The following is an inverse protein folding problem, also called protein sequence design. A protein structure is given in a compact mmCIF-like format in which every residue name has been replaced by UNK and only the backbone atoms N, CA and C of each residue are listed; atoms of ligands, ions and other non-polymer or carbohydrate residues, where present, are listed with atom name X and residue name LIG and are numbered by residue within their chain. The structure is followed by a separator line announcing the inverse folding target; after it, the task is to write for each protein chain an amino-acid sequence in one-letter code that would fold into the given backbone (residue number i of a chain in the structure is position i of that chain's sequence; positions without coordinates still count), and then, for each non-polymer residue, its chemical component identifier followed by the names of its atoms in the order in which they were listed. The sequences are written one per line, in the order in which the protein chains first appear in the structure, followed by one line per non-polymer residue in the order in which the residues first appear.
data_IF_112698568189
#
_entry.id   IF_112698568189
#
_cell.length_a   1.000
_cell.length_b   1.000
_cell.length_c   1.000
_cell.angle_alpha   90.00
_cell.angle_beta   90.00
_cell.angle_gamma   90.00
#
_symmetry.space_group_name_H-M   'P 1'
#
loop_
_entity.id
_entity.type
_entity.pdbx_description
1 polymer ?
#
# COMPACT_ATOMS: atom_id res chain seq x y z
N UNK A 1 -7.45 13.68 -3.60
CA UNK A 1 -6.44 13.61 -4.17
C UNK A 1 -5.92 13.37 -5.26
N UNK A 2 -4.96 13.89 -5.92
CA UNK A 2 -5.03 14.07 -7.63
C UNK A 2 -3.79 13.26 -8.01
N UNK A 3 -3.49 12.37 -8.83
CA UNK A 3 -2.60 11.45 -9.29
C UNK A 3 -2.30 11.60 -10.54
N UNK A 4 -0.84 11.55 -11.05
CA UNK A 4 -0.85 11.84 -12.25
C UNK A 4 0.53 10.62 -12.78
N UNK A 5 0.24 10.01 -13.65
CA UNK A 5 0.94 9.11 -14.23
C UNK A 5 1.39 9.57 -16.10
N UNK A 6 3.33 9.37 -16.19
CA UNK A 6 3.39 9.43 -17.50
C UNK A 6 3.73 7.44 -17.71
N UNK A 7 3.18 7.56 -19.25
CA UNK A 7 2.98 5.93 -19.63
C UNK A 7 4.36 6.51 -20.29
N UNK A 8 5.25 4.80 -19.76
CA UNK A 8 6.67 4.83 -20.41
C UNK A 8 6.83 4.99 -21.75
N UNK A 9 7.86 5.29 -22.35
CA UNK A 9 7.91 5.50 -23.61
C UNK A 9 6.99 6.10 -24.11
N UNK A 10 6.41 7.10 -23.86
CA UNK A 10 4.99 7.87 -24.27
C UNK A 10 5.34 9.43 -23.47
N UNK A 11 4.82 10.35 -24.26
CA UNK A 11 4.83 11.92 -23.58
C UNK A 11 3.09 12.18 -23.14
N UNK A 12 2.35 10.89 -22.93
CA UNK A 12 0.49 10.85 -22.23
C UNK A 12 1.53 10.75 -21.06
N UNK A 13 0.18 11.20 -19.96
CA UNK A 13 0.00 11.30 -18.83
C UNK A 13 -1.10 10.75 -18.30
N UNK A 14 -1.30 10.41 -17.52
CA UNK A 14 -2.74 9.98 -17.28
C UNK A 14 -3.31 9.92 -16.20
N UNK A 15 -4.32 10.24 -15.72
CA UNK A 15 -4.90 10.76 -14.12
C UNK A 15 -5.50 10.21 -13.61
N UNK A 16 -5.92 10.35 -12.48
CA UNK A 16 -6.91 9.66 -11.53
C UNK A 16 -6.90 10.52 -10.20
N UNK A 17 -8.22 10.28 -9.17
CA UNK A 17 -8.57 10.49 -8.41
C UNK A 17 -8.46 9.17 -7.20
N UNK A 18 -8.24 9.72 -5.86
CA UNK A 18 -8.30 9.04 -4.72
C UNK A 18 -8.91 9.57 -3.68
N UNK A 19 -10.22 9.67 -3.38
CA UNK A 19 -10.69 10.10 -2.38
C UNK A 19 -10.65 8.84 -1.20
N UNK A 20 -10.83 9.70 -0.07
CA UNK A 20 -11.04 9.03 1.51
C UNK A 20 -12.24 9.84 2.48
N UNK A 21 -12.49 8.50 3.42
CA UNK A 21 -13.35 9.08 4.29
C UNK A 21 -13.38 8.08 5.56
N UNK A 22 -13.88 8.38 6.56
CA UNK A 22 -13.91 7.99 8.15
C UNK A 22 -12.56 8.29 8.70
N UNK A 23 -12.39 7.65 9.54
CA UNK A 23 -10.93 7.47 10.51
C UNK A 23 -11.05 6.01 11.17
N UNK A 24 -9.53 5.63 11.61
CA UNK A 24 -9.37 4.63 12.51
C UNK A 24 -9.45 2.96 11.56
N UNK A 25 -10.63 2.38 11.95
CA UNK A 25 -11.41 1.45 11.61
C UNK A 25 -12.50 1.56 10.36
N UNK A 26 -13.12 2.68 10.48
CA UNK A 26 -14.09 3.31 9.38
C UNK A 26 -13.43 3.49 7.93
N UNK A 27 -12.06 4.04 8.27
CA UNK A 27 -11.52 4.21 6.98
C UNK A 27 -11.69 3.52 5.93
N UNK A 28 -11.97 4.34 4.70
CA UNK A 28 -12.46 3.45 3.53
C UNK A 28 -11.34 4.82 1.94
N UNK A 29 -11.65 4.45 1.42
CA UNK A 29 -10.43 4.78 0.15
C UNK A 29 -11.29 4.67 -1.33
N UNK A 30 -11.68 5.21 -2.28
CA UNK A 30 -12.60 5.39 -3.28
C UNK A 30 -11.11 5.37 -4.16
N UNK A 31 -11.09 4.66 -5.21
CA UNK A 31 -9.91 4.88 -6.35
C UNK A 31 -10.67 5.38 -7.96
N UNK A 32 -10.75 6.24 -8.65
CA UNK A 32 -11.23 6.33 -9.90
C UNK A 32 -9.84 6.81 -10.87
N UNK A 33 -10.26 6.02 -12.03
CA UNK A 33 -9.39 6.53 -13.10
C UNK A 33 -10.25 7.37 -14.21
N UNK A 34 -9.32 8.58 -14.51
CA UNK A 34 -9.80 8.94 -15.59
C UNK A 34 -9.85 8.79 -17.24
N UNK A 35 -9.59 7.40 -16.84
CA UNK A 35 -9.43 6.92 -18.75
C UNK A 35 -9.83 4.95 -18.54
N UNK A 36 -10.87 4.71 -19.31
CA UNK A 36 -11.19 3.33 -19.32
C UNK A 36 -10.75 2.58 -20.08
N UNK A 37 -9.13 2.63 -20.38
CA UNK A 37 -8.04 1.63 -20.89
C UNK A 37 -6.66 1.32 -19.82
N UNK A 38 -7.06 2.42 -19.42
CA UNK A 38 -5.30 2.20 -18.97
C UNK A 38 -5.93 3.34 -17.94
N UNK A 39 -5.28 2.56 -16.13
CA UNK A 39 -5.25 3.15 -14.62
C UNK A 39 -3.68 3.25 -14.44
N UNK A 40 -3.13 4.19 -13.28
CA UNK A 40 -2.10 4.65 -12.87
C UNK A 40 -1.29 3.06 -12.14
N UNK A 41 -2.29 2.53 -11.53
CA UNK A 41 -1.98 0.80 -10.57
C UNK A 41 -2.03 -0.16 -11.51
N UNK A 42 -2.99 -0.12 -12.64
CA UNK A 42 -2.60 -0.99 -13.90
C UNK A 42 -3.72 -2.05 -12.90
N UNK A 43 -4.94 -1.97 -12.52
CA UNK A 43 -6.04 -2.70 -11.79
C UNK A 43 -7.01 -2.59 -13.01
N UNK A 44 -7.18 -2.05 -13.92
CA UNK A 44 -8.02 -2.54 -15.26
C UNK A 44 -8.13 -3.60 -15.52
N UNK A 45 -6.79 -4.34 -15.49
CA UNK A 45 -6.19 -5.25 -16.61
C UNK A 45 -6.25 -6.62 -15.51
N UNK A 46 -6.52 -6.41 -13.95
CA UNK A 46 -6.65 -7.58 -12.83
C UNK A 46 -8.12 -7.88 -13.02
N UNK A 47 -8.43 -8.91 -12.88
CA UNK A 47 -9.77 -9.36 -12.39
C UNK A 47 -10.28 -9.44 -11.24
N UNK A 48 -9.43 -9.39 -10.07
CA UNK A 48 -9.95 -9.08 -8.73
C UNK A 48 -9.72 -7.63 -8.59
N UNK A 49 -8.81 -7.01 -9.01
CA UNK A 49 -8.95 -5.39 -8.10
C UNK A 49 -9.43 -4.18 -9.62
N UNK A 50 -9.58 -4.64 -10.31
CA UNK A 50 -10.24 -4.04 -11.53
C UNK A 50 -12.19 -4.15 -10.97
N UNK A 51 -12.77 -4.87 -10.03
CA UNK A 51 -13.65 -5.48 -9.37
C UNK A 51 -13.86 -3.82 -8.26
N UNK A 52 -13.06 -3.44 -8.03
CA UNK A 52 -12.77 -2.49 -6.80
C UNK A 52 -12.80 -0.96 -7.81
N UNK A 53 -13.10 -1.09 -8.94
CA UNK A 53 -12.89 0.09 -9.95
C UNK A 53 -14.40 0.20 -10.04
N UNK A 54 -15.38 0.48 -9.33
CA UNK A 54 -17.02 0.47 -9.29
C UNK A 54 -17.94 1.62 -9.03
N UNK A 55 -16.50 2.62 -8.29
CA UNK A 55 -17.02 3.80 -7.55
C UNK A 55 -17.40 3.49 -6.33
N UNK A 56 -17.29 2.77 -5.53
CA UNK A 56 -17.60 2.52 -4.22
C UNK A 56 -16.41 2.82 -3.09
N UNK A 57 -16.68 2.95 -1.82
CA UNK A 57 -15.64 2.92 -0.65
C UNK A 57 -14.98 1.87 -0.27
N UNK A 58 -14.12 1.34 -0.48
CA UNK A 58 -13.22 -0.10 -0.22
C UNK A 58 -12.54 0.31 1.16
N UNK A 59 -12.22 -1.03 2.31
CA UNK A 59 -11.70 -0.93 2.95
C UNK A 59 -10.16 -1.46 2.95
N UNK A 60 -9.18 -0.69 4.17
CA UNK A 60 -8.20 -1.79 3.40
C UNK A 60 -8.29 -2.68 3.38
N UNK A 61 -8.73 -3.57 4.17
CA UNK A 61 -8.67 -5.17 3.90
C UNK A 61 -9.46 -5.61 2.18
N UNK A 62 -10.39 -4.97 1.51
CA UNK A 62 -10.86 -4.92 0.50
C UNK A 62 -9.63 -4.88 -0.68
N UNK A 63 -8.74 -3.93 -0.14
CA UNK A 63 -7.76 -3.37 -0.99
C UNK A 63 -6.54 -4.33 -1.25
N UNK A 64 -6.14 -4.78 0.03
CA UNK A 64 -5.22 -5.88 0.25
C UNK A 64 -5.73 -7.08 -0.56
N UNK A 65 -6.80 -7.87 -0.24
CA UNK A 65 -7.31 -8.92 -0.77
C UNK A 65 -7.09 -9.13 -2.14
N UNK A 66 -7.39 -7.48 -2.89
CA UNK A 66 -7.98 -7.83 -4.78
C UNK A 66 -6.30 -7.15 -5.20
N UNK A 67 -5.36 -6.54 -4.17
CA UNK A 67 -4.45 -6.21 -5.25
C UNK A 67 -2.53 -6.92 -4.26
N UNK A 68 -2.90 -7.86 -3.45
CA UNK A 68 -1.54 -7.83 -2.86
C UNK A 68 -0.45 -8.61 -3.94
N UNK A 69 -0.96 -9.32 -4.99
CA UNK A 69 -0.58 -9.97 -6.07
C UNK A 69 0.25 -9.03 -6.88
N UNK A 70 -0.13 -7.56 -7.00
CA UNK A 70 -0.10 -6.20 -8.21
C UNK A 70 1.67 -5.94 -7.37
N UNK A 71 1.79 -4.89 -8.53
CA UNK A 71 2.93 -4.25 -8.52
C UNK A 71 2.87 -2.92 -7.42
N UNK A 72 1.28 -2.42 -7.51
CA UNK A 72 1.14 -1.17 -6.50
C UNK A 72 0.51 -2.04 -5.43
N UNK A 73 0.35 -2.74 -4.52
CA UNK A 73 0.16 -3.01 -3.51
C UNK A 73 -0.94 -2.28 -2.37
N UNK A 74 -2.36 -1.87 -2.78
CA UNK A 74 -3.35 -0.85 -1.43
C UNK A 74 -2.64 -0.20 -1.74
N UNK A 75 -2.90 0.65 -2.75
CA UNK A 75 -2.07 1.99 -2.93
C UNK A 75 -3.16 3.16 -2.92
N UNK A 76 -4.27 2.67 -3.26
CA UNK A 76 -5.53 3.60 -2.94
C UNK A 76 -5.67 3.99 -1.18
N UNK A 77 -5.45 2.74 -0.50
CA UNK A 77 -5.52 3.37 0.81
C UNK A 77 -4.21 3.73 1.67
N UNK A 78 -3.12 3.67 1.24
CA UNK A 78 -1.98 3.71 1.42
C UNK A 78 -1.34 5.43 0.93
N UNK A 79 -1.68 5.94 0.36
CA UNK A 79 -0.98 7.35 -0.62
C UNK A 79 -2.23 8.46 0.39
N UNK A 80 -3.18 8.26 0.85
CA UNK A 80 -3.64 9.02 1.31
C UNK A 80 -3.16 9.46 2.86
N UNK A 81 -3.31 7.97 3.55
CA UNK A 81 -2.43 8.43 4.60
C UNK A 81 -1.64 8.66 4.97
N UNK A 82 -0.40 9.04 4.25
CA UNK A 82 0.78 9.98 3.90
C UNK A 82 -0.24 11.70 4.45
N UNK A 83 -1.00 11.84 3.32
CA UNK A 83 -1.45 13.11 3.29
C UNK A 83 -2.18 13.42 4.46
N UNK A 84 -2.35 12.70 5.38
CA UNK A 84 -3.26 12.98 7.04
C UNK A 84 -2.37 13.19 7.75
N UNK A 85 -1.07 12.77 7.60
CA UNK A 85 -0.16 13.23 8.83
C UNK A 85 0.33 14.76 8.25
N UNK A 86 0.02 15.22 9.72
CA UNK A 86 0.60 17.33 9.70
C UNK A 86 1.91 17.07 8.90
N UNK A 87 2.56 15.91 9.18
CA UNK A 87 4.29 16.16 8.78
C UNK A 87 4.20 15.94 7.06
N UNK A 88 3.45 15.48 6.54
CA UNK A 88 3.53 14.98 4.97
C UNK A 88 3.81 16.16 4.50
N UNK A 89 4.47 15.58 3.05
CA UNK A 89 4.67 16.88 1.83
C UNK A 89 2.95 17.00 1.39
N UNK A 90 3.09 18.49 0.63
CA UNK A 90 1.75 18.51 -0.40
C UNK A 90 1.89 17.83 -1.56
N UNK A 91 3.69 17.41 -2.06
CA UNK A 91 3.46 16.78 -3.03
C UNK A 91 4.37 15.13 -2.53
N UNK A 92 4.19 14.38 -3.61
CA UNK A 92 4.66 13.50 -3.34
C UNK A 92 5.59 13.09 -4.82
N UNK A 93 6.75 12.75 -4.90
CA UNK A 93 7.34 12.21 -6.80
C UNK A 93 7.91 10.62 -6.46
N UNK A 94 7.32 10.33 -7.10
CA UNK A 94 8.08 8.50 -7.12
C UNK A 94 8.33 8.37 -8.49
N UNK A 95 9.71 7.24 -8.72
CA UNK A 95 9.85 6.41 -9.93
C UNK A 95 9.40 5.19 -9.79
N UNK A 96 9.98 5.00 -11.56
CA UNK A 96 9.40 3.17 -11.39
C UNK A 96 10.57 2.34 -10.57
N UNK A 97 11.58 2.82 -10.23
CA UNK A 97 13.10 2.07 -9.82
C UNK A 97 14.11 2.22 -10.65
N UNK A 98 13.98 3.00 -11.85
CA UNK A 98 14.73 2.85 -12.81
C UNK A 98 15.58 3.94 -12.64
N UNK A 99 15.52 4.86 -11.47
CA UNK A 99 16.46 5.82 -11.04
C UNK A 99 16.89 5.87 -9.54
N UNK A 100 18.05 6.51 -9.19
CA UNK A 100 17.89 6.08 -7.99
C UNK A 100 18.34 8.01 -7.47
N UNK A 101 17.65 8.42 -6.54
CA UNK A 101 17.42 9.85 -5.98
C UNK A 101 18.32 9.45 -4.40
N UNK A 102 19.70 9.43 -4.62
CA UNK A 102 20.97 9.62 -3.69
C UNK A 102 21.24 11.02 -3.73
N UNK A 103 20.63 11.88 -3.54
CA UNK A 103 21.15 13.35 -3.65
C UNK A 103 20.62 14.17 -2.22
N UNK A 104 21.78 14.68 -1.50
CA UNK A 104 22.00 15.28 -0.10
C UNK A 104 22.20 16.50 -0.19
N UNK A 105 21.61 17.55 0.16
CA UNK A 105 22.34 18.77 -0.28
C UNK A 105 22.62 19.56 -1.36
N UNK A 106 22.10 18.66 -2.41
CA UNK A 106 22.67 19.02 -3.88
C UNK A 106 24.05 18.13 -4.31
N UNK A 107 24.31 17.15 -3.35
CA UNK A 107 25.61 16.57 -3.39
C UNK A 107 25.17 14.70 -3.46
N UNK A 108 25.83 14.28 -4.28
CA UNK A 108 25.71 13.02 -3.98
C UNK A 108 26.31 12.17 -2.89
N UNK A 109 24.83 11.49 -1.93
CA UNK A 109 25.21 11.23 -0.84
C UNK A 109 26.09 9.91 -0.46
N UNK A 110 26.07 8.92 -1.73
CA UNK A 110 26.55 7.23 -1.88
C UNK A 110 26.50 6.76 -3.29
N UNK A 111 27.68 5.90 -3.42
CA UNK A 111 27.38 5.35 -4.66
C UNK A 111 26.53 4.52 -4.72
N UNK A 112 25.05 4.18 -3.49
CA UNK A 112 24.56 2.95 -3.79
C UNK A 112 23.85 2.90 -5.11
N UNK A 113 24.28 1.18 -5.61
CA UNK A 113 23.26 0.96 -6.66
C UNK A 113 22.06 0.48 -6.73
N UNK A 114 21.63 0.29 -5.21
CA UNK A 114 20.16 -0.21 -4.57
C UNK A 114 19.60 0.62 -3.63
N UNK A 115 18.16 0.47 -3.59
CA UNK A 115 17.53 1.68 -2.80
C UNK A 115 16.20 0.77 -2.33
N UNK A 116 15.65 1.18 -1.20
CA UNK A 116 14.20 0.70 -1.25
C UNK A 116 13.30 1.81 -1.40
N UNK A 117 12.01 1.69 -0.55
CA UNK A 117 11.18 3.31 -0.35
C UNK A 117 10.89 3.90 -1.32
N UNK A 118 10.48 2.64 -2.92
CA UNK A 118 9.50 3.01 -4.00
C UNK A 118 8.13 2.41 -3.64
N UNK A 119 7.56 2.69 -4.31
CA UNK A 119 6.31 1.94 -4.36
C UNK A 119 5.22 0.77 -5.06
N UNK A 120 6.82 -0.03 -5.22
CA UNK A 120 6.46 -1.03 -6.44
C UNK A 120 6.74 -2.58 -5.05
N UNK A 121 5.66 -3.50 -5.58
CA UNK A 121 5.79 -4.34 -4.83
C UNK A 121 7.02 -5.46 -4.23
N UNK A 122 7.73 -5.17 -4.95
CA UNK A 122 9.38 -5.30 -4.85
C UNK A 122 10.32 -4.85 -3.33
N UNK A 123 9.41 -3.73 -3.18
CA UNK A 123 10.18 -3.31 -1.83
C UNK A 123 9.28 -2.72 -1.20
N UNK A 124 8.03 -3.08 -1.20
CA UNK A 124 6.22 -3.38 0.27
C UNK A 124 6.63 -4.53 0.27
N UNK A 125 6.68 -5.74 -0.29
CA UNK A 125 6.64 -7.29 0.35
C UNK A 125 8.10 -7.94 0.80
N UNK A 126 7.16 -8.25 2.53
CA UNK A 126 8.98 -9.03 3.16
C UNK A 126 8.27 -10.39 3.63
N UNK A 127 8.77 -11.11 3.87
CA UNK A 127 7.96 -12.35 4.50
C UNK A 127 7.75 -12.33 5.96
N UNK A 128 6.73 -12.71 6.41
CA UNK A 128 6.38 -13.14 8.35
C UNK A 128 6.35 -14.16 8.32
N UNK A 129 7.19 -14.54 8.96
CA UNK A 129 7.61 -16.06 9.97
C UNK A 129 7.34 -15.90 11.22
N UNK A 130 6.60 -16.18 12.01
CA UNK A 130 6.11 -16.34 13.42
C UNK A 130 6.20 -18.27 13.78
N UNK A 131 7.31 -18.56 14.67
CA UNK A 131 7.49 -19.76 15.50
C UNK A 131 7.40 -19.68 16.75
N UNK A 132 6.87 -20.38 17.50
CA UNK A 132 7.43 -21.32 18.30
C UNK A 132 6.88 -22.47 19.41
N UNK A 133 6.17 -22.45 20.40
CA UNK A 133 5.99 -23.67 21.02
C UNK A 133 4.50 -24.79 19.94
N UNK A 134 4.46 -25.49 20.34
CA UNK A 134 3.71 -26.46 19.92
C UNK A 134 2.44 -25.81 19.84
N UNK A 135 1.93 -25.39 20.37
CA UNK A 135 0.65 -24.63 20.82
C UNK A 135 0.27 -23.32 19.94
N UNK A 136 1.41 -22.68 19.26
CA UNK A 136 1.12 -21.82 17.95
C UNK A 136 0.55 -22.48 16.87
N UNK A 137 -0.68 -22.09 16.55
CA UNK A 137 -1.41 -22.73 15.33
C UNK A 137 -0.49 -22.48 14.14
N UNK A 138 -0.37 -24.14 13.61
CA UNK A 138 0.36 -24.08 12.07
C UNK A 138 -0.80 -23.31 10.86
N UNK A 139 0.05 -22.44 10.42
CA UNK A 139 -1.13 -21.41 9.14
C UNK A 139 -0.14 -21.28 7.95
N UNK A 140 -0.75 -21.53 7.03
CA UNK A 140 -0.31 -20.38 5.70
C UNK A 140 -0.73 -19.08 5.93
N UNK A 141 -0.68 -18.18 5.87
CA UNK A 141 -0.94 -17.04 5.57
C UNK A 141 -0.41 -16.43 4.44
N UNK A 142 -1.67 -16.44 3.01
CA UNK A 142 -1.60 -15.31 1.97
C UNK A 142 -1.06 -14.41 1.92
N UNK A 143 -1.58 -13.37 2.92
CA UNK A 143 -1.00 -11.99 2.46
C UNK A 143 -1.41 -11.50 3.86
N UNK A 144 -0.76 -10.35 4.43
CA UNK A 144 -1.06 -9.94 5.85
C UNK A 144 -0.54 -8.25 5.62
N UNK A 145 -0.93 -7.20 6.44
CA UNK A 145 0.19 -6.17 6.96
C UNK A 145 0.96 -5.98 8.43
N UNK A 146 1.65 -5.20 8.12
CA UNK A 146 2.70 -5.29 9.25
C UNK A 146 2.04 -4.63 10.18
N UNK A 147 0.86 -3.74 10.01
CA UNK A 147 0.14 -3.60 11.15
C UNK A 147 -0.58 -4.81 12.17
N UNK A 148 -0.99 -5.56 10.91
CA UNK A 148 -1.56 -6.99 11.84
C UNK A 148 -1.00 -8.10 12.71
N UNK A 149 0.55 -7.51 12.61
CA UNK A 149 1.74 -8.22 13.54
C UNK A 149 1.57 -7.99 15.34
N UNK A 150 1.12 -6.88 15.47
CA UNK A 150 1.10 -6.94 17.10
C UNK A 150 -0.58 -7.51 17.77
N UNK A 151 -1.45 -6.95 17.00
CA UNK A 151 -3.05 -8.11 17.40
C UNK A 151 -2.56 -9.12 17.19
N UNK A 152 -2.01 -9.79 16.10
CA UNK A 152 -1.78 -11.40 16.49
C UNK A 152 -0.50 -12.11 17.84
N UNK A 153 0.82 -10.81 17.69
CA UNK A 153 1.32 -11.41 18.82
C UNK A 153 0.48 -11.26 20.64
N UNK A 154 -0.06 -9.84 20.61
CA UNK A 154 -1.13 -9.86 21.44
C UNK A 154 -2.12 -10.78 21.88
N UNK A 155 -2.90 -11.31 20.98
CA UNK A 155 -3.35 -13.00 20.99
C UNK A 155 -3.28 -13.87 21.11
N UNK A 156 -2.04 -14.24 21.03
CA UNK A 156 -1.22 -15.62 21.66
C UNK A 156 -0.62 -15.50 23.20
N UNK A 157 -0.49 -14.30 23.83
CA UNK A 157 -0.22 -13.96 25.32
C UNK A 157 -1.42 -13.81 25.96
N UNK A 158 -2.65 -13.88 25.30
CA UNK A 158 -3.68 -13.36 26.26
C UNK A 158 -4.44 -11.80 26.13
N UNK A 159 -3.42 -11.34 25.71
CA UNK A 159 -3.90 -9.48 26.17
C UNK A 159 -4.85 -8.92 25.08
N UNK A 160 -5.35 -7.97 25.00
CA UNK A 160 -5.90 -7.44 24.27
C UNK A 160 -5.17 -6.09 23.20
N UNK A 161 -5.04 -5.29 21.86
CA UNK A 161 -4.56 -4.55 21.25
C UNK A 161 -5.22 -3.25 21.86
N UNK A 162 -4.54 -2.11 22.24
CA UNK A 162 -5.26 -0.74 22.45
C UNK A 162 -6.45 -0.43 21.10
N UNK A 163 -6.91 0.00 21.49
CA UNK A 163 -8.21 0.75 20.57
C UNK A 163 -7.61 1.32 19.25
N UNK A 164 -6.52 2.44 19.71
CA UNK A 164 -5.64 2.76 18.27
C UNK A 164 -4.71 1.72 17.23
N UNK A 165 -4.88 0.49 17.29
CA UNK A 165 -4.30 -0.07 16.29
C UNK A 165 -5.44 -0.94 16.23
N UNK A 166 -4.91 -0.57 14.09
CA UNK A 166 -6.08 -0.69 12.98
C UNK A 166 -6.06 -2.44 12.40
N UNK A 167 -5.04 -2.78 12.88
CA UNK A 167 -4.36 -4.14 12.32
C UNK A 167 -5.82 -5.28 12.75
N UNK A 168 -5.77 -6.44 12.48
CA UNK A 168 -6.33 -7.62 12.54
C UNK A 168 -5.72 -8.72 12.91
N UNK A 169 -5.83 -9.44 13.95
CA UNK A 169 -5.24 -10.72 14.37
C UNK A 169 -5.15 -11.63 13.17
N UNK A 170 -4.01 -12.42 12.93
CA UNK A 170 -4.29 -12.94 11.38
C UNK A 170 -4.42 -14.54 12.21
N UNK A 171 -4.84 -14.72 13.40
CA UNK A 171 -5.31 -16.07 13.92
C UNK A 171 -6.70 -15.97 15.13
#
# INVERSE_FOLDING_TARGET
IHLKRKINNSNKIISGTIEYNGNGNSYKTRYKSDNDEVDIFNYLNDEVASKLLDNNFHSIQEWLSATYHLDYPMYPDLIPRHFKNPRSSDIILSNDGSVLYNIKDGKKSNNNISNHDIGLRKCMVVPLIIGGSSEIPQQEIEYCKTTDIVPTLLKFIGKKPDRSVVGQSLI
#
